data_IF_860156677419
#
_entry.id   IF_860156677419
#
_cell.length_a   1.000
_cell.length_b   1.000
_cell.length_c   1.000
_cell.angle_alpha   90.00
_cell.angle_beta   90.00
_cell.angle_gamma   90.00
#
_symmetry.space_group_name_H-M   'P 1'
#
loop_
_entity.id
_entity.type
_entity.pdbx_description
1 polymer ?
#
# COMPACT_ATOMS: atom_id res chain seq x y z
N UNK A 1 11.69 8.36 5.14
CA UNK A 1 12.58 7.17 6.40
C UNK A 1 12.41 5.98 5.93
N UNK A 2 13.59 5.24 5.84
CA UNK A 2 13.91 3.87 5.67
C UNK A 2 12.67 2.92 6.36
N UNK A 3 11.51 2.55 5.76
CA UNK A 3 10.83 1.63 6.49
C UNK A 3 11.66 0.15 6.90
N UNK A 4 11.41 0.32 8.78
CA UNK A 4 12.00 -1.15 8.71
C UNK A 4 11.00 -2.01 9.20
N UNK A 5 11.29 -3.14 7.64
CA UNK A 5 10.20 -4.21 7.49
C UNK A 5 10.15 -5.07 8.81
N UNK A 6 11.77 -5.61 9.65
CA UNK A 6 11.97 -6.75 10.32
C UNK A 6 11.74 -6.19 11.40
N UNK A 7 10.90 -4.96 11.87
CA UNK A 7 10.70 -4.77 12.94
C UNK A 7 8.77 -4.32 12.89
N UNK A 8 8.37 -4.60 11.26
CA UNK A 8 6.81 -4.36 11.30
C UNK A 8 6.04 -5.55 11.45
N UNK A 9 5.13 -5.49 12.33
CA UNK A 9 4.31 -6.20 12.55
C UNK A 9 2.94 -6.02 12.50
N UNK A 10 2.45 -4.64 12.50
CA UNK A 10 1.10 -3.97 12.46
C UNK A 10 1.06 -3.14 11.82
N UNK A 11 0.31 -3.18 10.51
CA UNK A 11 -0.24 -1.74 9.97
C UNK A 11 -1.38 -0.84 10.02
N UNK A 12 -1.61 0.46 10.21
CA UNK A 12 -2.98 0.75 10.11
C UNK A 12 -2.88 1.65 8.68
N UNK A 13 -4.22 0.69 7.59
CA UNK A 13 -5.04 1.14 6.76
C UNK A 13 -5.92 2.85 7.03
N UNK A 14 -5.46 3.19 6.73
CA UNK A 14 -6.22 4.66 6.72
C UNK A 14 -6.97 4.99 5.44
N UNK A 15 -8.02 5.17 4.93
CA UNK A 15 -8.95 5.47 3.90
C UNK A 15 -8.96 7.13 4.33
N UNK A 16 -8.78 8.03 2.83
CA UNK A 16 -8.72 9.45 2.94
C UNK A 16 -10.04 9.68 2.42
N UNK A 17 -11.05 9.31 2.06
CA UNK A 17 -12.20 9.25 1.71
C UNK A 17 -13.55 9.40 3.11
N UNK A 18 -12.99 8.18 4.17
CA UNK A 18 -13.50 8.20 5.46
C UNK A 18 -13.34 9.29 6.64
N UNK A 19 -14.08 9.90 7.64
CA UNK A 19 -14.00 10.32 8.46
C UNK A 19 -12.81 9.52 9.50
N UNK A 20 -12.00 10.84 9.62
CA UNK A 20 -10.82 9.88 10.43
C UNK A 20 -11.01 9.91 12.26
N UNK A 21 -10.57 9.33 13.05
CA UNK A 21 -10.81 9.12 14.53
C UNK A 21 -10.88 10.22 15.01
N UNK A 22 -11.39 10.84 16.64
CA UNK A 22 -11.24 11.88 17.32
C UNK A 22 -9.54 12.20 17.54
N UNK A 23 -9.32 11.29 17.99
CA UNK A 23 -7.93 11.20 18.22
C UNK A 23 -7.16 10.28 17.52
N UNK A 24 -6.29 11.15 16.82
CA UNK A 24 -5.10 10.25 15.98
C UNK A 24 -3.92 9.89 16.81
N UNK A 25 -3.70 10.48 17.92
CA UNK A 25 -2.36 9.49 18.56
C UNK A 25 -2.58 8.06 18.55
N UNK A 26 -3.61 7.75 18.75
CA UNK A 26 -3.41 5.84 18.88
C UNK A 26 -2.95 5.48 17.32
N UNK A 27 -2.65 6.07 16.56
CA UNK A 27 -1.57 6.07 15.19
C UNK A 27 -0.06 5.23 15.63
N UNK A 28 0.27 6.46 16.53
CA UNK A 28 1.56 6.03 17.65
C UNK A 28 1.59 4.50 18.23
N UNK A 29 0.92 3.62 17.74
CA UNK A 29 0.39 2.13 18.49
C UNK A 29 0.87 1.32 17.32
N UNK A 30 0.56 1.67 16.21
CA UNK A 30 1.41 1.19 14.87
C UNK A 30 2.49 1.12 14.34
N UNK A 31 3.12 0.42 13.09
CA UNK A 31 4.60 0.53 13.09
C UNK A 31 4.72 1.44 11.93
N UNK A 32 3.68 1.02 11.29
CA UNK A 32 3.53 1.76 9.55
C UNK A 32 1.77 2.33 9.55
N UNK A 33 1.85 3.52 8.90
CA UNK A 33 0.15 3.71 8.06
C UNK A 33 0.45 3.94 6.80
N UNK A 34 -0.53 3.12 6.26
CA UNK A 34 -1.47 2.63 5.37
C UNK A 34 -2.08 3.72 4.26
N UNK A 35 -1.79 4.81 3.62
CA UNK A 35 -3.00 5.58 3.58
C UNK A 35 -3.25 5.31 1.86
N UNK A 36 -4.67 5.09 1.45
CA UNK A 36 -5.08 4.02 0.42
C UNK A 36 -6.31 3.97 0.70
N UNK A 37 -7.16 3.68 -0.66
CA UNK A 37 -8.65 3.58 -0.73
C UNK A 37 -8.94 4.05 -2.26
N UNK A 38 -10.30 3.61 -2.65
CA UNK A 38 -10.98 3.56 -3.99
C UNK A 38 -11.45 4.64 -4.19
N UNK A 39 -12.88 4.36 -3.60
CA UNK A 39 -13.91 5.33 -4.08
C UNK A 39 -13.92 6.45 -3.19
N UNK A 40 -14.35 7.41 -3.96
CA UNK A 40 -13.72 9.39 -3.02
C UNK A 40 -12.11 9.38 -2.82
N UNK A 41 -11.38 8.97 -3.17
CA UNK A 41 -10.31 9.18 -2.76
C UNK A 41 -9.35 10.29 -4.15
N UNK A 42 -9.00 11.51 -3.38
CA UNK A 42 -8.51 12.51 -4.41
C UNK A 42 -7.09 12.95 -3.52
N UNK A 43 -6.41 13.48 -4.90
CA UNK A 43 -4.92 14.28 -4.47
C UNK A 43 -4.97 14.50 -2.76
N UNK A 44 -6.05 15.91 -2.98
CA UNK A 44 -6.49 16.74 -2.09
C UNK A 44 -6.58 16.38 -0.59
N UNK A 45 -7.77 14.96 -0.70
CA UNK A 45 -8.00 14.58 0.85
C UNK A 45 -6.73 13.53 1.09
N UNK A 46 -5.82 12.90 0.64
CA UNK A 46 -4.85 12.06 0.68
C UNK A 46 -3.80 12.94 1.19
N UNK A 47 -3.29 14.50 0.52
CA UNK A 47 -2.32 15.07 1.52
C UNK A 47 -2.97 15.52 2.75
N UNK A 48 -4.15 16.08 2.66
CA UNK A 48 -4.78 16.35 4.33
C UNK A 48 -4.07 15.40 5.04
N UNK A 49 -4.70 13.89 4.98
CA UNK A 49 -4.92 12.71 5.75
C UNK A 49 -3.20 12.76 5.89
N UNK A 50 -2.13 12.68 4.87
CA UNK A 50 -0.63 12.39 5.38
C UNK A 50 -0.47 13.57 6.45
N UNK A 51 -0.91 14.79 5.85
CA UNK A 51 0.02 15.93 7.06
C UNK A 51 -0.81 15.76 8.38
N UNK A 52 -1.76 15.30 8.28
CA UNK A 52 -2.62 15.17 9.54
C UNK A 52 -1.95 13.93 10.47
N UNK A 53 -1.81 12.98 10.12
CA UNK A 53 -0.95 11.55 10.16
C UNK A 53 0.59 11.83 10.59
N UNK A 54 1.23 12.88 9.75
CA UNK A 54 2.69 13.49 10.30
C UNK A 54 3.04 14.18 11.41
N UNK A 55 1.34 14.95 11.84
CA UNK A 55 1.00 15.84 12.95
C UNK A 55 0.76 14.96 14.54
N UNK A 56 0.30 14.15 14.61
CA UNK A 56 -0.03 13.42 15.20
C UNK A 56 0.49 12.05 15.78
N UNK A 57 1.36 11.39 14.86
CA UNK A 57 2.19 10.16 14.68
C UNK A 57 3.12 10.31 13.83
N UNK A 58 4.46 11.70 14.46
CA UNK A 58 5.49 12.27 13.64
C UNK A 58 6.82 11.21 13.25
N UNK A 59 6.22 9.54 14.20
CA UNK A 59 7.84 9.55 13.76
C UNK A 59 7.11 7.87 13.80
N UNK A 60 6.12 7.72 13.05
CA UNK A 60 5.23 6.80 12.58
C UNK A 60 5.14 6.84 10.91
N UNK A 61 6.32 6.09 10.48
CA UNK A 61 6.32 5.73 8.86
C UNK A 61 5.30 5.99 7.97
N UNK A 62 5.02 6.57 6.95
CA UNK A 62 3.31 6.67 6.49
C UNK A 62 3.74 6.01 4.38
N UNK A 63 3.93 5.41 4.36
CA UNK A 63 3.29 4.72 3.08
C UNK A 63 2.01 5.26 2.18
N UNK A 64 2.25 5.40 1.29
CA UNK A 64 0.36 6.04 0.34
C UNK A 64 0.59 4.71 -0.76
N UNK A 65 -0.47 3.97 -0.58
CA UNK A 65 -1.15 3.39 -1.87
C UNK A 65 -1.63 3.84 -2.84
N UNK A 66 -1.61 4.20 -3.70
CA UNK A 66 -2.51 5.33 -4.65
C UNK A 66 -3.40 4.62 -5.95
N UNK A 67 -4.71 4.50 -5.79
CA UNK A 67 -5.39 3.52 -6.55
C UNK A 67 -5.29 3.86 -7.83
N UNK A 68 -5.25 4.96 -8.32
CA UNK A 68 -5.30 5.62 -9.39
C UNK A 68 -4.19 7.05 -9.66
N UNK A 69 -3.83 7.28 -11.09
CA UNK A 69 -2.21 8.15 -10.97
C UNK A 69 -2.90 9.70 -10.46
N UNK A 70 -4.16 9.91 -10.49
CA UNK A 70 -4.39 11.40 -10.17
C UNK A 70 -4.22 11.52 -9.01
N UNK A 71 -4.14 10.51 -7.99
CA UNK A 71 -3.93 10.71 -7.04
C UNK A 71 -2.18 10.71 -6.82
N UNK A 72 -1.56 10.67 -7.49
CA UNK A 72 0.01 10.86 -7.06
C UNK A 72 0.48 12.19 -7.73
N UNK A 73 0.88 12.61 -7.13
CA UNK A 73 1.52 14.27 -7.28
C UNK A 73 3.32 14.15 -6.75
N UNK A 74 3.95 15.14 -7.31
CA UNK A 74 5.33 15.52 -6.23
C UNK A 74 4.89 15.79 -4.68
N UNK A 75 4.20 16.26 -4.54
CA UNK A 75 3.65 16.62 -3.08
C UNK A 75 3.22 15.45 -2.19
N UNK A 76 2.52 14.82 -3.26
CA UNK A 76 2.28 13.30 -2.32
C UNK A 76 3.49 12.28 -2.07
N UNK A 77 4.10 12.22 -3.06
CA UNK A 77 5.63 11.62 -2.98
C UNK A 77 6.65 12.23 -1.98
N UNK A 78 6.82 13.17 -1.90
CA UNK A 78 7.44 14.65 -1.27
C UNK A 78 6.92 13.95 0.17
N UNK A 79 5.74 13.34 0.78
CA UNK A 79 5.36 13.18 1.72
C UNK A 79 5.02 11.77 2.51
N UNK A 80 5.27 11.00 1.81
CA UNK A 80 5.11 9.61 2.02
C UNK A 80 6.57 9.27 1.70
N UNK A 81 6.48 8.22 3.43
CA UNK A 81 8.05 7.37 3.01
C UNK A 81 8.23 6.12 1.66
N UNK A 82 7.21 6.04 1.63
CA UNK A 82 6.78 4.86 0.20
C UNK A 82 5.65 5.32 -0.48
N UNK A 83 5.60 5.20 -1.91
CA UNK A 83 4.73 4.88 -2.60
C UNK A 83 4.18 3.47 -3.38
N UNK A 84 3.90 2.45 -2.50
CA UNK A 84 3.41 1.36 -3.02
C UNK A 84 2.15 0.60 -4.22
N UNK A 85 2.85 0.56 -5.15
CA UNK A 85 1.67 0.25 -6.44
C UNK A 85 1.61 -1.14 -6.43
N UNK A 86 -0.02 -1.58 -6.26
CA UNK A 86 -0.40 -2.86 -6.41
C UNK A 86 -0.21 -3.87 -7.80
N UNK A 87 0.08 -4.73 -8.17
CA UNK A 87 0.18 -5.33 -9.12
C UNK A 87 -0.99 -6.81 -8.93
N UNK A 88 -2.23 -6.47 -9.00
CA UNK A 88 -3.58 -7.93 -8.59
C UNK A 88 -3.36 -8.64 -9.61
N UNK A 89 -2.92 -10.03 -9.23
CA UNK A 89 -2.80 -10.91 -9.71
C UNK A 89 -3.70 -11.89 -10.63
N UNK A 90 -4.67 -11.85 -9.63
CA UNK A 90 -5.50 -12.86 -9.93
C UNK A 90 -6.87 -11.30 -10.78
N UNK A 91 -7.00 -10.04 -10.85
CA UNK A 91 -7.57 -9.19 -11.32
C UNK A 91 -7.78 -9.04 -12.86
N UNK A 92 -8.00 -8.02 -13.11
CA UNK A 92 -7.99 -7.84 -14.34
C UNK A 92 -6.59 -7.30 -15.39
N UNK A 93 -7.16 -7.18 -16.18
CA UNK A 93 -5.33 -6.21 -17.18
C UNK A 93 -5.15 -4.90 -16.37
N UNK A 94 -6.31 -4.27 -16.52
CA UNK A 94 -5.97 -2.78 -15.82
C UNK A 94 -5.31 -2.85 -14.50
N UNK A 95 -5.83 -3.69 -13.52
CA UNK A 95 -5.06 -3.94 -12.27
C UNK A 95 -3.88 -4.50 -11.89
N UNK A 96 -3.44 -5.47 -13.26
CA UNK A 96 -2.32 -5.97 -12.98
C UNK A 96 -1.39 -5.46 -13.79
N UNK A 97 -1.61 -4.58 -14.62
CA UNK A 97 -0.39 -3.70 -15.29
C UNK A 97 -0.89 -2.24 -16.21
N UNK A 98 -2.15 -2.29 -15.99
CA UNK A 98 -2.75 -1.20 -16.98
C UNK A 98 -2.61 0.27 -16.63
N UNK A 99 -2.93 0.33 -14.87
CA UNK A 99 -2.74 1.43 -14.06
C UNK A 99 -0.97 1.57 -13.92
N UNK A 100 -0.42 0.68 -13.75
CA UNK A 100 0.98 0.68 -14.36
C UNK A 100 1.04 2.11 -15.15
N UNK A 101 1.35 1.26 -16.30
CA UNK A 101 1.54 1.88 -17.71
C UNK A 101 1.10 3.45 -17.47
N UNK A 102 -0.06 3.38 -17.19
CA UNK A 102 -0.93 5.09 -16.76
C UNK A 102 -0.43 5.59 -15.80
N UNK A 103 0.36 5.41 -14.32
CA UNK A 103 1.03 5.92 -13.77
C UNK A 103 2.02 6.28 -14.15
N UNK A 104 2.45 5.53 -14.63
CA UNK A 104 4.06 6.20 -15.30
C UNK A 104 4.06 7.03 -16.53
N UNK A 105 3.34 6.90 -17.11
CA UNK A 105 2.79 7.98 -18.32
C UNK A 105 2.68 9.05 -18.05
N UNK A 106 1.85 9.61 -16.37
CA UNK A 106 2.03 10.71 -15.80
C UNK A 106 2.93 11.38 -15.29
N UNK A 107 3.61 10.14 -14.45
CA UNK A 107 4.82 10.68 -13.94
C UNK A 107 6.00 11.24 -15.24
N UNK A 108 5.88 10.68 -16.19
CA UNK A 108 7.09 11.18 -17.53
C UNK A 108 6.35 12.21 -18.07
N UNK A 109 5.03 12.52 -18.18
CA UNK A 109 4.51 13.92 -18.43
C UNK A 109 4.83 15.19 -17.58
N UNK A 110 4.42 15.22 -16.24
CA UNK A 110 4.87 16.53 -15.48
C UNK A 110 5.90 17.04 -15.27
N UNK A 111 7.13 16.59 -15.77
CA UNK A 111 8.20 16.90 -15.64
C UNK A 111 8.56 18.15 -16.75
N UNK A 112 8.13 17.96 -18.14
CA UNK A 112 7.36 19.05 -18.47
C UNK A 112 6.98 20.10 -18.79
N UNK A 113 6.14 20.09 -17.73
CA UNK A 113 5.33 20.76 -17.84
C UNK A 113 5.47 22.06 -16.55
N UNK A 114 6.27 21.52 -15.88
CA UNK A 114 6.85 22.82 -14.67
C UNK A 114 7.65 23.24 -15.03
N UNK A 115 8.92 23.33 -15.82
CA UNK A 115 9.72 24.22 -16.88
C UNK A 115 8.74 25.43 -17.55
N UNK A 116 8.65 26.16 -16.73
CA UNK A 116 8.30 27.34 -16.84
C UNK A 116 8.77 28.16 -17.64
N UNK A 117 8.24 28.71 -18.77
CA UNK A 117 8.59 29.46 -19.92
C UNK A 117 9.31 30.89 -19.50
N UNK A 118 10.99 30.97 -19.22
CA UNK A 118 11.60 32.18 -19.65
C UNK A 118 12.74 31.66 -19.96
N UNK A 119 13.54 30.86 -19.73
CA UNK A 119 14.93 30.52 -20.13
C UNK A 119 15.43 29.84 -21.50
N UNK A 120 15.70 30.69 -22.74
CA UNK A 120 16.27 29.99 -23.49
C UNK A 120 17.36 28.75 -23.28
N UNK A 121 16.71 28.16 -23.41
CA UNK A 121 17.84 26.72 -22.80
C UNK A 121 18.53 25.85 -24.42
N UNK A 122 19.65 25.22 -24.02
CA UNK A 122 20.05 24.52 -24.76
C UNK A 122 20.01 22.82 -24.41
N UNK A 123 19.71 22.36 -25.38
CA UNK A 123 18.74 20.96 -25.57
C UNK A 123 19.26 19.81 -24.39
N UNK A 124 20.71 19.82 -24.05
CA UNK A 124 21.38 19.17 -23.44
C UNK A 124 20.88 19.17 -21.65
N UNK A 125 20.65 20.16 -21.09
CA UNK A 125 20.76 21.05 -19.55
C UNK A 125 19.20 20.18 -19.53
N UNK A 126 18.39 20.67 -19.88
CA UNK A 126 16.67 20.32 -19.39
C UNK A 126 16.81 18.95 -19.49
N UNK A 127 17.26 17.91 -20.37
CA UNK A 127 16.87 16.33 -20.24
C UNK A 127 17.21 15.80 -18.67
N UNK A 128 18.97 16.32 -18.65
CA UNK A 128 19.88 15.68 -17.51
C UNK A 128 18.75 15.90 -16.10
N UNK A 129 18.17 16.93 -15.97
CA UNK A 129 17.27 17.53 -14.57
C UNK A 129 16.17 16.76 -14.76
N UNK A 130 15.47 16.96 -15.96
CA UNK A 130 14.08 15.83 -15.69
C UNK A 130 14.02 14.63 -15.19
N UNK A 131 15.30 13.69 -15.47
CA UNK A 131 15.64 12.56 -15.39
C UNK A 131 16.42 12.54 -13.97
N UNK A 132 17.08 13.25 -13.25
CA UNK A 132 17.05 13.19 -12.10
C UNK A 132 15.96 13.36 -11.15
N UNK A 133 14.85 14.08 -11.31
CA UNK A 133 14.14 14.57 -11.11
C UNK A 133 12.80 12.98 -10.68
N UNK A 134 12.78 12.09 -12.22
CA UNK A 134 12.03 11.05 -12.18
C UNK A 134 12.76 10.14 -11.57
N UNK A 135 14.28 9.87 -11.51
CA UNK A 135 15.21 8.96 -10.63
C UNK A 135 14.67 8.92 -9.30
N UNK A 136 14.61 10.84 -8.61
CA UNK A 136 14.28 10.69 -6.96
C UNK A 136 13.03 10.24 -6.66
N UNK A 137 11.92 10.49 -7.96
CA UNK A 137 10.42 10.31 -8.12
C UNK A 137 10.05 8.63 -7.79
N UNK A 138 11.20 8.23 -8.61
CA UNK A 138 11.09 6.32 -9.07
C UNK A 138 11.76 5.81 -7.60
N UNK A 139 12.95 6.17 -6.67
CA UNK A 139 13.49 5.92 -5.64
C UNK A 139 12.45 5.77 -4.33
N UNK A 140 11.45 6.23 -4.63
CA UNK A 140 9.75 6.00 -3.14
C UNK A 140 9.22 4.74 -3.92
N UNK A 141 8.97 4.43 -5.09
CA UNK A 141 8.02 3.79 -5.65
C UNK A 141 8.25 2.24 -5.62
N UNK A 142 7.55 1.42 -4.92
CA UNK A 142 7.64 -0.17 -4.94
C UNK A 142 6.55 -1.02 -5.33
N UNK A 143 6.65 -1.36 -5.82
CA UNK A 143 6.13 -2.77 -6.12
C UNK A 143 5.11 -3.59 -5.18
N UNK A 144 4.14 -3.75 -4.92
CA UNK A 144 3.21 -4.52 -4.24
C UNK A 144 2.42 -5.49 -5.27
N UNK A 145 2.79 -7.11 -4.70
CA UNK A 145 2.11 -7.94 -5.43
C UNK A 145 1.20 -8.29 -4.74
N UNK A 146 -0.13 -8.43 -5.38
CA UNK A 146 -1.74 -8.56 -4.77
C UNK A 146 -1.89 -9.10 -4.96
N UNK A 147 -3.06 -10.06 -3.97
CA UNK A 147 -4.25 -11.19 -4.23
C UNK A 147 -5.20 -11.12 -3.39
N UNK A 148 -6.77 -10.91 -3.96
CA UNK A 148 -7.93 -10.81 -3.51
C UNK A 148 -8.16 -11.81 -3.07
N UNK A 149 -8.65 -11.94 -2.16
CA UNK A 149 -9.27 -13.44 -2.09
C UNK A 149 -10.54 -13.68 -1.38
N UNK A 150 -11.26 -12.47 -1.18
CA UNK A 150 -12.99 -12.17 -0.72
C UNK A 150 -13.31 -11.26 -1.79
N UNK A 151 -14.56 -12.31 -2.57
CA UNK A 151 -15.09 -11.89 -3.56
C UNK A 151 -16.47 -10.77 -3.29
N UNK A 152 -17.09 -10.68 -1.96
CA UNK A 152 -17.91 -9.66 -1.89
C UNK A 152 -17.18 -8.49 -1.49
N UNK A 153 -16.00 -8.30 -1.50
CA UNK A 153 -15.43 -6.86 -1.70
C UNK A 153 -15.24 -5.81 -2.23
N UNK A 154 -15.23 -4.74 -1.92
CA UNK A 154 -15.22 -3.71 -2.97
C UNK A 154 -13.96 -3.86 -3.79
N UNK A 155 -12.98 -4.59 -2.98
CA UNK A 155 -11.69 -4.68 -4.06
C UNK A 155 -11.77 -5.42 -5.25
N UNK A 156 -12.83 -6.94 -4.61
CA UNK A 156 -13.07 -7.69 -5.72
C UNK A 156 -13.93 -6.73 -7.30
N UNK A 157 -14.46 -6.55 -6.86
CA UNK A 157 -15.36 -5.56 -7.33
C UNK A 157 -14.78 -4.68 -8.32
N UNK A 158 -13.97 -3.82 -8.41
CA UNK A 158 -12.76 -2.95 -8.87
C UNK A 158 -11.83 -3.35 -9.29
N UNK A 159 -11.54 -4.30 -9.08
CA UNK A 159 -9.66 -5.30 -9.73
C UNK A 159 -10.70 -5.88 -10.58
N UNK A 160 -12.10 -6.66 -10.77
CA UNK A 160 -12.37 -7.48 -12.06
C UNK A 160 -11.67 -8.77 -11.01
N UNK A 161 -11.94 -8.92 -10.24
CA UNK A 161 -11.62 -10.44 -9.67
C UNK A 161 -12.99 -11.34 -9.56
N UNK A 162 -13.11 -12.08 -10.28
CA UNK A 162 -13.83 -13.10 -10.60
C UNK A 162 -14.11 -14.51 -9.65
N UNK A 163 -12.78 -14.57 -9.57
CA UNK A 163 -12.02 -16.07 -8.66
C UNK A 163 -11.24 -15.83 -7.92
N UNK A 164 -11.12 -16.48 -6.47
CA UNK A 164 -10.16 -16.92 -5.70
C UNK A 164 -8.98 -17.89 -6.27
N UNK A 165 -7.64 -17.74 -6.00
CA UNK A 165 -6.77 -18.63 -5.66
C UNK A 165 -6.99 -19.39 -4.87
N UNK A 166 -6.70 -20.78 -5.12
CA UNK A 166 -6.19 -22.40 -4.49
C UNK A 166 -5.09 -21.02 -2.59
N UNK A 167 -4.92 -22.18 -2.04
CA UNK A 167 -3.36 -21.97 -1.49
C UNK A 167 -2.37 -22.59 -2.39
N UNK A 168 -2.35 -22.74 -3.05
CA UNK A 168 -0.89 -23.45 -4.12
C UNK A 168 -1.06 -22.75 -5.30
N UNK A 169 -1.60 -21.64 -5.65
CA UNK A 169 -1.87 -20.71 -6.51
C UNK A 169 -1.54 -19.57 -5.54
N UNK A 170 -1.89 -19.28 -4.47
CA UNK A 170 -1.08 -17.76 -3.56
C UNK A 170 0.04 -17.94 -3.59
N UNK A 171 0.48 -19.09 -3.55
CA UNK A 171 2.00 -19.37 -3.10
C UNK A 171 2.84 -19.53 -4.31
N UNK A 172 2.36 -19.92 -5.39
CA UNK A 172 2.98 -19.69 -6.56
C UNK A 172 3.19 -18.03 -7.02
N UNK A 173 1.95 -17.05 -6.62
CA UNK A 173 2.14 -15.68 -6.75
C UNK A 173 3.10 -15.34 -5.67
N UNK A 174 3.39 -15.61 -4.61
CA UNK A 174 4.55 -15.25 -3.56
C UNK A 174 5.24 -15.35 -4.65
N UNK A 175 5.48 -16.70 -4.76
CA UNK A 175 7.19 -17.06 -5.29
C UNK A 175 7.34 -16.24 -6.63
N UNK A 176 6.38 -15.81 -7.30
CA UNK A 176 6.51 -15.08 -8.66
C UNK A 176 7.06 -13.83 -8.10
N UNK A 177 6.41 -13.12 -6.99
CA UNK A 177 6.04 -11.53 -6.52
C UNK A 177 8.14 -11.40 -5.73
N UNK A 178 8.66 -12.46 -5.33
CA UNK A 178 10.44 -12.70 -5.15
C UNK A 178 11.00 -12.65 -6.08
N UNK A 179 10.88 -13.86 -6.43
CA UNK A 179 11.93 -14.89 -7.85
C UNK A 179 11.97 -13.93 -8.69
N UNK A 180 10.23 -13.24 -9.64
CA UNK A 180 10.46 -12.71 -10.92
C UNK A 180 10.40 -11.42 -10.80
N UNK A 181 9.49 -11.21 -10.04
CA UNK A 181 9.24 -9.37 -10.37
C UNK A 181 10.09 -9.14 -8.95
N UNK A 182 10.76 -9.07 -8.07
CA UNK A 182 11.37 -8.82 -7.02
C UNK A 182 11.01 -7.62 -6.63
N UNK A 183 9.36 -7.75 -6.32
CA UNK A 183 8.53 -6.75 -5.10
C UNK A 183 9.14 -6.94 -4.16
N UNK A 184 9.26 -5.88 -3.09
CA UNK A 184 9.47 -5.73 -1.44
C UNK A 184 8.16 -6.57 -0.75
N UNK A 185 6.90 -6.57 -1.47
CA UNK A 185 5.60 -6.69 -0.68
C UNK A 185 5.11 -7.43 -1.53
N UNK A 186 4.66 -8.97 -0.81
CA UNK A 186 3.60 -9.67 -1.29
C UNK A 186 2.39 -9.26 0.01
N UNK A 187 0.92 -9.04 -0.70
CA UNK A 187 -0.30 -8.45 -0.03
C UNK A 187 -1.34 -9.83 -0.42
N UNK A 188 -1.94 -10.60 1.07
CA UNK A 188 -2.92 -11.38 0.68
C UNK A 188 -4.20 -10.76 0.82
N UNK A 189 -5.13 -10.19 0.53
CA UNK A 189 -6.17 -9.35 0.98
C UNK A 189 -7.91 -9.84 1.06
N UNK A 190 -8.04 -9.56 2.33
CA UNK A 190 -9.54 -10.77 2.62
C UNK A 190 -10.53 -9.36 2.95
N UNK A 191 -10.19 -8.02 2.64
CA UNK A 191 -11.15 -6.94 2.84
C UNK A 191 -12.36 -7.20 2.93
N UNK A 192 -12.64 -6.75 4.58
CA UNK A 192 -14.23 -6.94 4.68
C UNK A 192 -14.83 -8.03 5.23
N UNK A 193 -13.40 -9.55 5.40
CA UNK A 193 -13.57 -10.39 5.92
C UNK A 193 -12.59 -11.15 6.78
N UNK A 194 -12.87 -11.99 7.79
CA UNK A 194 -11.58 -13.14 8.01
C UNK A 194 -11.31 -14.08 7.11
N UNK A 195 -10.43 -13.81 6.43
CA UNK A 195 -9.76 -15.69 6.05
C UNK A 195 -9.10 -16.16 6.62
N UNK A 196 -8.61 -16.05 7.73
CA UNK A 196 -7.95 -17.17 8.17
C UNK A 196 -6.26 -17.31 7.96
N UNK A 197 -5.55 -18.43 8.32
CA UNK A 197 -4.24 -18.35 7.99
C UNK A 197 -3.71 -19.50 6.89
N UNK A 198 -4.84 -20.08 6.33
CA UNK A 198 -4.48 -20.93 5.24
C UNK A 198 -3.29 -20.42 4.08
N UNK A 199 -4.00 -19.51 3.51
CA UNK A 199 -3.20 -18.44 2.39
C UNK A 199 -1.58 -18.14 3.00
N UNK A 200 -1.75 -17.23 4.08
CA UNK A 200 -0.30 -16.82 4.69
C UNK A 200 0.92 -17.99 4.88
N UNK A 201 0.12 -19.33 5.27
CA UNK A 201 0.85 -20.39 5.43
C UNK A 201 0.96 -20.90 4.13
N UNK A 202 0.56 -20.76 3.32
CA UNK A 202 1.17 -21.13 1.53
C UNK A 202 1.99 -20.28 1.07
N UNK A 203 1.71 -18.95 1.66
CA UNK A 203 2.81 -18.33 1.01
C UNK A 203 4.03 -17.75 1.68
N UNK A 204 4.24 -17.64 2.67
CA UNK A 204 4.98 -17.31 3.44
C UNK A 204 6.54 -18.51 3.32
N UNK A 205 6.52 -19.90 3.47
CA UNK A 205 7.64 -20.21 2.62
C UNK A 205 8.68 -20.04 1.70
N UNK A 206 7.88 -19.32 0.97
CA UNK A 206 8.04 -18.97 -0.72
C UNK A 206 9.26 -17.18 -0.52
N UNK A 207 8.95 -16.52 1.00
CA UNK A 207 8.94 -15.19 1.12
C UNK A 207 10.25 -15.28 1.84
N UNK A 208 11.56 -14.74 1.19
CA UNK A 208 12.56 -14.14 2.77
C UNK A 208 13.49 -12.74 2.52
N UNK A 209 13.51 -12.06 1.68
CA UNK A 209 13.50 -10.74 1.11
C UNK A 209 12.04 -9.62 0.86
N UNK A 210 10.92 -10.13 0.32
CA UNK A 210 9.64 -9.66 0.19
C UNK A 210 8.72 -10.03 1.65
N UNK A 211 8.00 -8.77 1.84
CA UNK A 211 7.71 -8.67 2.85
C UNK A 211 5.97 -9.35 3.30
N UNK A 212 5.63 -10.09 3.71
CA UNK A 212 4.29 -10.46 3.83
C UNK A 212 3.13 -9.93 4.81
N UNK A 213 2.09 -9.39 3.56
CA UNK A 213 1.04 -8.43 4.30
C UNK A 213 -0.06 -9.55 4.37
N UNK A 214 -0.97 -9.39 5.25
CA UNK A 214 -2.53 -9.75 5.49
C UNK A 214 -2.99 -8.33 5.62
N UNK A 215 -4.46 -8.54 4.51
CA UNK A 215 -5.50 -7.69 5.70
C UNK A 215 -6.67 -8.02 5.41
N UNK A 216 -7.52 -7.92 6.33
CA UNK A 216 -8.98 -8.55 6.38
C UNK A 216 -9.69 -8.77 7.58
N UNK A 217 -10.50 -8.34 8.10
CA UNK A 217 -11.32 -8.82 9.24
C UNK A 217 -10.81 -9.26 10.33
N UNK A 218 -9.47 -8.05 10.43
CA UNK A 218 -8.61 -8.03 12.02
C UNK A 218 -9.48 -7.39 13.12
N UNK A 219 -10.18 -7.44 13.99
CA UNK A 219 -10.65 -7.04 15.02
C UNK A 219 -10.08 -7.50 16.47
N UNK A 220 -9.26 -8.16 16.78
CA UNK A 220 -8.73 -8.84 17.73
C UNK A 220 -7.72 -9.14 18.00
N UNK A 221 -6.99 -9.45 19.25
CA UNK A 221 -6.02 -9.83 19.44
C UNK A 221 -5.50 -11.38 19.23
N UNK A 222 -6.41 -12.47 18.90
CA UNK A 222 -6.29 -13.78 18.62
C UNK A 222 -6.16 -13.48 17.07
N UNK A 223 -6.67 -12.98 16.89
CA UNK A 223 -6.73 -13.03 15.02
C UNK A 223 -5.46 -12.45 14.78
N UNK A 224 -5.13 -11.11 15.14
CA UNK A 224 -3.17 -10.98 15.07
C UNK A 224 -2.73 -11.64 15.22
N UNK A 225 -2.58 -12.56 16.26
CA UNK A 225 -1.10 -13.46 16.86
C UNK A 225 -1.41 -14.70 15.84
N UNK A 226 -2.99 -14.93 15.52
CA UNK A 226 -2.62 -16.26 14.53
C UNK A 226 -2.56 -16.38 13.15
N UNK A 227 -2.66 -14.87 12.59
CA UNK A 227 -1.82 -14.25 10.96
C UNK A 227 -0.35 -14.47 11.50
N UNK A 228 0.02 -13.79 12.48
CA UNK A 228 1.63 -13.28 12.61
C UNK A 228 2.41 -14.63 12.93
N UNK A 229 1.82 -15.92 13.44
CA UNK A 229 2.03 -16.99 13.59
C UNK A 229 1.70 -17.65 12.24
N UNK A 230 1.08 -17.32 11.48
CA UNK A 230 1.33 -18.11 10.13
C UNK A 230 2.64 -17.74 9.19
N UNK A 231 3.15 -16.84 9.46
CA UNK A 231 4.29 -16.38 9.08
C UNK A 231 4.16 -15.01 8.31
N UNK A 232 2.97 -14.31 8.24
CA UNK A 232 2.88 -13.02 8.04
C UNK A 232 3.89 -12.21 8.68
N UNK A 233 4.66 -11.25 8.23
CA UNK A 233 5.17 -10.12 8.55
C UNK A 233 4.41 -9.29 9.02
N UNK A 234 3.17 -8.71 8.69
CA UNK A 234 2.57 -8.10 9.28
C UNK A 234 1.03 -8.16 8.79
N UNK A 235 -0.07 -7.67 10.06
CA UNK A 235 -1.18 -7.60 9.92
C UNK A 235 -1.72 -6.25 9.18
N UNK A 236 -2.33 -6.23 8.41
CA UNK A 236 -2.95 -4.76 8.22
C UNK A 236 -4.39 -4.18 8.12
N UNK A 237 -4.98 -3.41 9.12
CA UNK A 237 -6.10 -3.18 10.04
C UNK A 237 -6.58 -1.83 9.41
N UNK A 238 -7.99 -1.78 8.99
CA UNK A 238 -8.44 -0.44 8.47
C UNK A 238 -9.96 -0.36 9.08
N UNK A 239 -10.79 -1.14 8.44
CA UNK A 239 -12.52 -0.84 8.98
C UNK A 239 -12.22 -0.30 10.36
N UNK A 240 -11.95 -1.26 11.52
CA UNK A 240 -11.99 -1.29 12.94
C UNK A 240 -11.38 0.11 13.22
N UNK A 241 -10.30 0.96 12.35
CA UNK A 241 -9.77 2.11 12.95
C UNK A 241 -10.99 3.67 12.80
N UNK A 242 -11.36 3.06 11.53
CA UNK A 242 -12.20 4.65 11.24
C UNK A 242 -13.58 4.00 12.44
N UNK A 243 -14.43 2.72 12.47
CA UNK A 243 -15.74 2.95 13.27
C UNK A 243 -15.61 2.40 14.47
N UNK A 244 -14.33 1.85 14.78
CA UNK A 244 -14.21 1.66 16.69
C UNK A 244 -12.94 1.51 16.95
N UNK A 245 -12.37 2.59 17.44
CA UNK A 245 -11.57 2.65 17.79
C UNK A 245 -10.60 1.62 19.20
N UNK A 246 -11.62 1.72 19.53
CA UNK A 246 -11.19 0.26 21.17
C UNK A 246 -10.96 -1.13 20.34
N UNK A 247 -11.97 -1.21 19.56
CA UNK A 247 -11.80 -2.58 18.61
C UNK A 247 -10.06 -2.86 17.68
N UNK A 248 -10.04 -1.12 17.52
CA UNK A 248 -8.74 -0.90 16.22
C UNK A 248 -7.27 -1.73 17.48
N UNK A 249 -7.61 -0.75 18.75
CA UNK A 249 -6.68 -1.11 19.92
C UNK A 249 -6.49 -2.33 20.05
N UNK A 250 -7.35 -3.35 19.84
CA UNK A 250 -7.28 -4.47 20.62
C UNK A 250 -6.38 -5.45 19.18
N UNK A 251 -6.31 -4.74 18.11
CA UNK A 251 -5.36 -5.52 16.95
C UNK A 251 -3.84 -5.09 17.09
N UNK A 252 -3.62 -4.42 18.21
CA UNK A 252 -2.21 -3.92 18.20
C UNK A 252 -1.83 -5.07 18.95
N UNK A 253 0.09 -5.81 18.24
CA UNK A 253 0.18 -6.69 18.97
C UNK A 253 1.29 -6.53 20.15
N UNK A 254 1.22 -7.30 21.35
CA UNK A 254 2.15 -7.83 22.34
C UNK A 254 3.15 -6.85 22.18
N UNK A 255 4.00 -6.21 22.61
CA UNK A 255 5.65 -6.03 22.47
C UNK A 255 6.08 -6.58 23.62
#
# INVERSE_FOLDING_TARGET
>A
MDIDWDDCSHITKVDPAKPLPADLEILQETDLVMVGGSDGVTEDNTLKTIRAIAAAAPDVPVLQEPYDASQVSRETIDRADLLAVPAVYNGDWDHFVGKHVDLFTELGRKPSETLGSSVPLVGDVIESRGLDAISNLASNLVGEGYVVQHLESAAADVSGVDAVYTPEEVAGAALATEAFYGFPIFYVEYSGAYGGPEDVEAASPHLSETTLLYGGGIDSHEKTTEILEAGADAVVVGDSFHDDPAIYLETIPEQ
#
